data_IF_405076507046
#
_entry.id   IF_405076507046
#
_cell.length_a   1.000
_cell.length_b   1.000
_cell.length_c   1.000
_cell.angle_alpha   90.00
_cell.angle_beta   90.00
_cell.angle_gamma   90.00
#
_symmetry.space_group_name_H-M   'P 1'
#
loop_
_entity.id
_entity.type
_entity.pdbx_description
1 polymer ?
#
# COMPACT_ATOMS: atom_id res chain seq x y z
N UNK A 1 65.75 -38.31 -51.00
CA UNK A 1 64.64 -37.64 -50.49
C UNK A 1 64.06 -37.51 -49.14
N UNK A 2 64.67 -36.01 -48.50
CA UNK A 2 64.36 -36.09 -46.68
C UNK A 2 63.19 -35.32 -46.47
N UNK A 3 62.75 -35.70 -45.61
CA UNK A 3 61.40 -35.07 -45.42
C UNK A 3 61.77 -34.29 -43.51
N UNK A 4 61.71 -33.24 -43.99
CA UNK A 4 61.84 -32.36 -42.72
C UNK A 4 60.56 -31.97 -42.27
N UNK A 5 60.87 -32.82 -40.62
CA UNK A 5 59.68 -31.94 -39.94
C UNK A 5 59.84 -30.89 -39.38
N UNK A 6 58.44 -30.33 -38.86
CA UNK A 6 58.55 -29.17 -37.92
C UNK A 6 58.73 -29.18 -36.71
N UNK A 7 58.79 -28.33 -35.99
CA UNK A 7 59.68 -28.26 -34.45
C UNK A 7 58.36 -27.88 -33.91
N UNK A 8 58.05 -28.31 -32.95
CA UNK A 8 57.13 -27.68 -31.85
C UNK A 8 57.83 -27.23 -30.83
N UNK A 9 56.84 -25.90 -31.01
CA UNK A 9 57.73 -24.91 -30.23
C UNK A 9 56.35 -24.74 -29.04
N UNK A 10 57.12 -25.01 -27.75
CA UNK A 10 56.77 -24.93 -26.89
C UNK A 10 56.20 -23.27 -26.00
N UNK A 11 54.97 -23.04 -25.94
CA UNK A 11 54.71 -21.79 -25.18
C UNK A 11 54.46 -22.05 -23.72
N UNK A 12 55.12 -21.01 -23.09
CA UNK A 12 54.98 -21.24 -21.58
C UNK A 12 53.78 -20.78 -21.11
N UNK A 13 53.32 -21.79 -20.42
CA UNK A 13 51.87 -21.20 -19.42
C UNK A 13 51.74 -19.74 -19.16
N UNK A 14 50.86 -19.15 -19.70
CA UNK A 14 50.29 -17.81 -19.18
C UNK A 14 49.13 -18.50 -18.21
N UNK A 15 49.56 -18.42 -17.17
CA UNK A 15 48.01 -18.72 -16.26
C UNK A 15 46.91 -17.25 -16.63
N UNK A 16 46.10 -17.57 -16.50
CA UNK A 16 44.74 -16.91 -17.09
C UNK A 16 44.79 -15.95 -15.41
N UNK A 17 45.21 -14.84 -15.86
CA UNK A 17 45.03 -13.54 -14.66
C UNK A 17 43.42 -14.10 -13.94
N UNK A 18 43.03 -14.43 -12.92
CA UNK A 18 41.44 -14.23 -12.42
C UNK A 18 41.40 -13.01 -11.94
N UNK A 19 40.88 -12.33 -12.96
CA UNK A 19 40.27 -10.96 -12.94
C UNK A 19 39.42 -11.13 -12.26
N UNK A 20 39.83 -10.75 -10.42
CA UNK A 20 38.69 -10.67 -9.54
C UNK A 20 37.68 -9.50 -9.76
N UNK A 21 36.42 -10.35 -10.54
CA UNK A 21 35.15 -9.87 -10.62
C UNK A 21 34.98 -8.93 -9.47
N UNK A 22 35.59 -7.87 -9.02
CA UNK A 22 34.64 -7.21 -8.31
C UNK A 22 33.20 -6.69 -8.23
N UNK A 23 32.39 -7.76 -7.74
CA UNK A 23 31.09 -7.48 -7.77
C UNK A 23 30.73 -6.21 -6.80
N UNK A 24 31.21 -5.05 -7.86
CA UNK A 24 30.56 -3.95 -7.82
C UNK A 24 29.09 -3.97 -8.06
N UNK A 25 28.03 -4.62 -6.86
CA UNK A 25 26.45 -3.94 -6.90
C UNK A 25 26.40 -2.50 -7.54
N UNK A 26 26.90 -1.69 -8.76
CA UNK A 26 26.59 -0.84 -9.58
C UNK A 26 24.98 -0.97 -9.16
N UNK A 27 24.63 0.27 -8.44
CA UNK A 27 23.52 0.24 -7.86
C UNK A 27 22.23 -0.26 -9.46
N UNK A 28 20.95 -1.39 -9.00
CA UNK A 28 20.52 -1.62 -9.69
C UNK A 28 19.64 -0.56 -9.84
N UNK A 29 19.76 0.46 -11.60
CA UNK A 29 19.20 1.67 -11.92
C UNK A 29 17.46 1.61 -11.49
N UNK A 30 16.94 2.38 -10.47
CA UNK A 30 15.76 1.96 -9.92
C UNK A 30 15.04 2.51 -11.14
N UNK A 31 14.27 1.52 -11.61
CA UNK A 31 13.12 1.97 -12.78
C UNK A 31 11.92 2.73 -12.17
N UNK A 32 11.81 3.72 -12.78
CA UNK A 32 11.36 4.61 -12.84
C UNK A 32 9.51 4.34 -12.40
N UNK A 33 8.62 4.61 -11.38
CA UNK A 33 7.62 4.10 -11.21
C UNK A 33 6.42 4.26 -12.43
N UNK A 34 6.19 3.62 -13.10
CA UNK A 34 4.29 3.66 -13.78
C UNK A 34 3.50 5.00 -13.37
N UNK A 35 3.52 5.54 -14.40
CA UNK A 35 2.29 7.16 -14.23
C UNK A 35 1.41 6.48 -13.20
N UNK A 36 0.86 5.40 -13.86
CA UNK A 36 -0.39 4.62 -13.06
C UNK A 36 -0.09 3.99 -11.83
N UNK A 37 0.66 3.36 -11.22
CA UNK A 37 1.17 2.99 -10.13
C UNK A 37 1.77 4.13 -8.94
N UNK A 38 1.80 5.71 -9.72
CA UNK A 38 2.37 6.89 -9.10
C UNK A 38 1.08 7.33 -8.87
N UNK A 39 0.35 7.63 -9.34
CA UNK A 39 -0.88 7.89 -9.12
C UNK A 39 -2.09 7.01 -8.51
N UNK A 40 -2.06 5.76 -8.19
CA UNK A 40 -2.43 4.93 -7.57
C UNK A 40 -1.98 4.84 -6.32
N UNK A 41 -0.48 5.27 -5.81
CA UNK A 41 -0.12 5.43 -4.37
C UNK A 41 -0.29 7.01 -4.24
N UNK A 42 -0.40 7.95 -4.79
CA UNK A 42 -0.91 9.19 -4.49
C UNK A 42 -2.09 9.16 -3.85
N UNK A 43 -3.40 8.49 -4.84
CA UNK A 43 -4.70 8.43 -4.24
C UNK A 43 -4.40 8.05 -2.59
N UNK A 44 -4.05 6.92 -2.63
CA UNK A 44 -3.83 5.94 -1.78
C UNK A 44 -3.56 6.84 -0.38
N UNK A 45 -2.26 7.70 -0.97
CA UNK A 45 -1.23 8.48 0.47
C UNK A 45 -2.48 9.39 0.87
N UNK A 46 -3.53 10.29 -0.21
CA UNK A 46 -4.55 11.34 0.13
C UNK A 46 -5.27 10.76 1.15
N UNK A 47 -5.99 9.42 0.22
CA UNK A 47 -7.34 8.86 1.15
C UNK A 47 -6.93 8.63 2.86
N UNK A 48 -5.47 7.91 2.98
CA UNK A 48 -5.27 7.70 4.83
C UNK A 48 -4.58 9.25 5.32
N UNK A 49 -4.26 9.98 4.41
CA UNK A 49 -4.38 11.21 5.23
C UNK A 49 -5.63 11.83 5.62
N UNK A 50 -6.72 11.89 4.91
CA UNK A 50 -8.24 12.34 5.15
C UNK A 50 -8.56 11.63 6.35
N UNK A 51 -8.48 9.96 6.30
CA UNK A 51 -9.01 9.20 7.53
C UNK A 51 -8.01 9.23 8.71
N UNK A 52 -6.93 9.89 8.74
CA UNK A 52 -6.30 10.18 9.90
C UNK A 52 -6.92 11.27 10.19
N UNK A 53 -6.98 12.82 9.58
CA UNK A 53 -7.46 13.78 10.10
C UNK A 53 -8.30 13.67 10.31
N UNK A 54 -9.84 12.97 10.10
CA UNK A 54 -10.92 12.46 10.48
C UNK A 54 -10.99 12.00 11.78
N UNK A 55 -10.26 11.42 12.26
CA UNK A 55 -9.53 11.05 13.60
C UNK A 55 -9.75 12.30 14.44
N UNK A 56 -9.35 13.64 14.19
CA UNK A 56 -8.90 14.44 15.04
C UNK A 56 -10.31 15.28 15.13
N UNK A 57 -11.14 15.26 13.98
CA UNK A 57 -12.24 16.12 13.76
C UNK A 57 -13.30 15.45 15.30
N UNK A 58 -13.83 16.53 16.03
CA UNK A 58 -14.88 16.07 16.39
C UNK A 58 -16.43 15.71 16.33
N UNK A 59 -16.74 14.66 16.83
CA UNK A 59 -18.09 13.98 16.24
C UNK A 59 -19.49 14.72 16.45
N UNK A 60 -18.88 15.48 17.64
CA UNK A 60 -20.12 16.20 18.29
C UNK A 60 -19.11 17.52 18.99
N UNK A 61 -19.50 18.80 18.56
CA UNK A 61 -19.17 20.43 18.55
C UNK A 61 -19.47 20.56 20.36
N UNK A 62 -21.20 19.82 20.49
CA UNK A 62 -21.01 20.24 22.40
C UNK A 62 -21.04 19.19 23.38
N UNK A 63 -20.25 18.20 22.75
CA UNK A 63 -19.82 17.00 24.06
C UNK A 63 -18.28 16.93 23.94
N UNK A 64 -17.96 18.49 24.02
CA UNK A 64 -16.18 18.47 24.58
C UNK A 64 -15.45 17.54 25.27
N UNK A 65 -16.09 16.96 26.32
CA UNK A 65 -15.60 15.57 27.64
C UNK A 65 -15.57 14.66 26.70
N UNK A 66 -16.55 14.25 25.90
CA UNK A 66 -16.58 12.64 25.22
C UNK A 66 -15.22 13.17 23.78
N UNK A 67 -15.37 14.07 23.69
CA UNK A 67 -14.18 14.02 22.53
C UNK A 67 -12.50 13.67 23.21
N UNK A 68 -12.83 14.50 24.20
CA UNK A 68 -11.16 14.30 25.08
C UNK A 68 -11.01 12.69 25.82
N UNK A 69 -12.64 11.96 25.82
CA UNK A 69 -11.97 11.16 26.04
C UNK A 69 -11.16 10.03 25.24
N UNK A 70 -11.58 9.94 23.99
CA UNK A 70 -11.38 9.50 23.17
C UNK A 70 -9.56 9.35 23.06
N UNK A 71 -9.01 10.60 23.32
CA UNK A 71 -7.66 10.39 23.33
C UNK A 71 -6.88 9.86 24.60
N UNK A 72 -7.89 9.66 25.46
CA UNK A 72 -8.00 8.29 26.71
C UNK A 72 -7.50 6.98 26.36
N UNK A 73 -8.14 6.79 25.12
CA UNK A 73 -8.48 5.40 25.06
C UNK A 73 -7.00 4.71 23.99
N UNK A 74 -6.83 3.48 24.42
CA UNK A 74 -5.66 2.80 23.85
C UNK A 74 -6.30 2.13 22.02
N UNK A 75 -7.62 2.11 21.98
CA UNK A 75 -8.08 1.72 20.62
C UNK A 75 -7.85 3.00 19.43
N UNK A 76 -8.20 4.68 19.96
CA UNK A 76 -8.05 5.57 19.52
C UNK A 76 -6.40 5.18 18.74
N UNK A 77 -5.22 5.33 19.72
CA UNK A 77 -4.03 5.55 18.91
C UNK A 77 -3.61 4.36 18.17
N UNK A 78 -4.32 3.46 18.51
CA UNK A 78 -4.15 1.67 17.72
C UNK A 78 -4.36 2.69 16.31
N UNK A 79 -5.27 2.48 15.97
CA UNK A 79 -6.08 3.29 14.77
C UNK A 79 -5.30 4.32 14.25
N UNK A 80 -4.48 5.43 15.10
CA UNK A 80 -4.37 6.46 14.52
C UNK A 80 -2.76 6.16 13.97
N UNK A 81 -1.67 5.12 14.76
CA UNK A 81 -1.11 4.46 14.64
C UNK A 81 -0.78 4.01 13.83
N UNK A 82 -1.71 3.13 13.14
CA UNK A 82 -2.23 2.33 12.12
C UNK A 82 -2.66 2.56 10.83
N UNK A 83 -2.97 4.12 10.72
CA UNK A 83 -2.62 5.23 9.35
C UNK A 83 -2.34 5.88 9.32
N UNK A 84 -1.10 6.31 10.26
CA UNK A 84 0.73 6.76 9.96
C UNK A 84 1.33 5.76 9.77
N UNK A 85 1.29 4.49 9.87
CA UNK A 85 2.15 3.11 9.41
C UNK A 85 1.42 3.41 7.59
N UNK A 86 0.47 2.96 7.34
CA UNK A 86 -0.10 3.25 5.85
C UNK A 86 0.51 4.30 5.08
N UNK A 87 0.74 5.91 5.95
CA UNK A 87 0.95 6.61 5.21
C UNK A 87 2.39 6.70 4.97
N UNK A 88 3.19 6.56 5.81
CA UNK A 88 4.52 6.17 6.09
C UNK A 88 5.24 5.05 4.83
N UNK A 89 4.43 3.97 4.85
CA UNK A 89 4.43 2.94 3.47
C UNK A 89 4.10 3.50 2.09
N UNK A 90 3.12 4.17 2.13
CA UNK A 90 2.97 5.11 0.87
C UNK A 90 3.69 5.75 0.19
N UNK A 91 4.44 6.41 1.19
CA UNK A 91 5.35 7.87 1.26
C UNK A 91 6.34 7.15 0.58
N UNK A 92 7.16 6.03 1.50
CA UNK A 92 8.26 5.39 1.21
C UNK A 92 8.19 4.68 -0.49
N UNK A 93 7.31 4.01 -0.81
CA UNK A 93 7.06 3.66 -1.85
C UNK A 93 7.08 4.57 -2.93
N UNK A 94 6.30 5.59 -3.11
CA UNK A 94 6.43 6.82 -3.87
C UNK A 94 7.33 7.48 -4.23
N UNK A 95 8.41 8.09 -2.68
CA UNK A 95 9.43 8.71 -3.22
C UNK A 95 10.45 7.77 -3.14
N UNK A 96 11.08 6.59 -2.92
CA UNK A 96 11.86 5.37 -2.97
C UNK A 96 11.62 4.67 -4.21
N UNK A 97 10.52 4.80 -4.49
CA UNK A 97 10.32 3.67 -5.61
C UNK A 97 10.25 2.21 -4.68
N UNK A 98 9.87 1.90 -3.67
CA UNK A 98 9.84 0.70 -3.05
C UNK A 98 9.39 -0.09 -3.10
N UNK A 99 9.34 -1.27 -4.18
CA UNK A 99 7.94 -2.29 -4.09
C UNK A 99 7.84 -3.22 -3.06
N UNK A 100 9.00 -3.49 -1.91
CA UNK A 100 8.37 -3.96 -0.62
C UNK A 100 7.36 -2.84 -0.02
N UNK A 101 7.86 -1.80 0.04
CA UNK A 101 6.83 -0.70 1.23
C UNK A 101 5.35 -0.68 0.38
N UNK A 102 5.31 -0.92 -1.07
CA UNK A 102 4.16 -1.08 -2.18
C UNK A 102 3.13 -1.83 -1.80
N UNK A 103 3.95 -2.84 -1.83
CA UNK A 103 3.35 -4.15 -1.49
C UNK A 103 2.64 -4.56 -0.20
N UNK A 104 3.28 -3.86 0.57
CA UNK A 104 3.33 -3.62 2.41
C UNK A 104 1.54 -3.20 2.99
N UNK A 105 1.78 -2.09 2.34
CA UNK A 105 0.95 -0.84 2.60
C UNK A 105 -0.12 -1.44 2.02
N UNK A 106 -0.52 -1.75 0.48
CA UNK A 106 -1.92 -2.31 -0.10
C UNK A 106 -1.97 -3.82 0.43
N UNK A 107 -1.01 -4.69 0.63
CA UNK A 107 -1.37 -5.97 1.54
C UNK A 107 -1.86 -5.66 2.94
N UNK A 108 -1.56 -4.70 3.77
CA UNK A 108 -1.71 -4.81 5.14
C UNK A 108 -3.50 -4.22 5.11
N UNK A 109 -3.60 -3.23 4.15
CA UNK A 109 -4.71 -2.40 3.97
C UNK A 109 -6.08 -3.65 3.58
N UNK A 110 -5.61 -4.64 2.39
CA UNK A 110 -6.28 -5.51 1.78
C UNK A 110 -6.67 -6.49 2.57
N UNK A 111 -5.64 -7.19 3.69
CA UNK A 111 -5.70 -7.93 4.96
C UNK A 111 -6.92 -7.45 5.80
N UNK A 112 -6.41 -5.71 5.98
CA UNK A 112 -7.80 -5.51 7.50
C UNK A 112 -8.81 -5.52 7.08
N UNK A 113 -8.94 -4.79 5.97
CA UNK A 113 -10.44 -4.65 5.16
C UNK A 113 -11.33 -5.96 5.42
N UNK A 114 -10.19 -7.04 4.60
CA UNK A 114 -11.60 -8.54 3.87
C UNK A 114 -11.23 -9.66 5.46
N UNK A 115 -10.42 -9.16 6.05
CA UNK A 115 -10.02 -9.96 7.39
C UNK A 115 -10.10 -9.79 8.54
N UNK A 116 -9.49 -8.85 8.90
CA UNK A 116 -9.79 -8.12 10.18
C UNK A 116 -10.78 -7.66 10.58
N UNK A 117 -11.43 -6.54 9.91
CA UNK A 117 -12.72 -5.64 10.24
C UNK A 117 -13.88 -6.79 10.40
N UNK A 118 -13.91 -7.70 9.26
CA UNK A 118 -15.17 -8.47 9.16
C UNK A 118 -15.18 -9.67 10.51
N UNK A 119 -14.17 -10.15 11.10
CA UNK A 119 -13.64 -10.47 12.60
C UNK A 119 -14.45 -9.55 13.41
N UNK A 120 -13.61 -8.80 13.56
CA UNK A 120 -14.29 -7.56 14.56
C UNK A 120 -15.44 -7.67 14.69
N UNK A 121 -16.09 -7.04 13.61
CA UNK A 121 -17.43 -7.00 13.33
C UNK A 121 -18.22 -8.38 13.81
N UNK A 122 -17.62 -9.57 13.66
CA UNK A 122 -18.80 -10.82 13.94
C UNK A 122 -18.00 -10.82 15.51
N UNK A 123 -16.87 -10.29 15.94
CA UNK A 123 -16.59 -10.22 17.85
C UNK A 123 -17.88 -9.75 18.04
N UNK A 124 -18.00 -8.77 17.49
CA UNK A 124 -18.91 -7.89 18.70
C UNK A 124 -20.09 -7.67 18.26
N UNK A 125 -20.81 -8.47 17.92
CA UNK A 125 -22.09 -9.20 17.51
C UNK A 125 -23.09 -8.34 16.39
N UNK A 126 -21.78 -7.53 15.79
CA UNK A 126 -22.28 -7.07 14.08
C UNK A 126 -22.60 -7.81 13.44
N UNK A 127 -22.92 -7.53 12.33
CA UNK A 127 -22.83 -8.52 10.65
C UNK A 127 -21.83 -7.90 9.79
N UNK A 128 -20.57 -8.93 9.24
CA UNK A 128 -19.92 -8.60 8.18
C UNK A 128 -19.89 -7.30 7.23
N UNK A 129 -21.64 -7.93 6.55
CA UNK A 129 -21.81 -7.36 5.86
C UNK A 129 -22.29 -5.30 5.23
N UNK A 130 -22.82 -5.35 6.85
CA UNK A 130 -22.63 -3.95 7.16
C UNK A 130 -21.70 -2.80 6.60
N UNK A 131 -20.66 -3.41 6.75
CA UNK A 131 -19.55 -2.65 6.38
C UNK A 131 -19.32 -2.56 4.86
N UNK A 132 -20.01 -3.21 4.02
CA UNK A 132 -19.96 -2.72 3.05
C UNK A 132 -21.37 -2.31 2.49
N UNK A 133 -22.35 -2.55 3.23
CA UNK A 133 -23.44 -1.45 3.47
C UNK A 133 -23.18 -0.14 3.08
N UNK A 134 -23.36 0.92 1.94
CA UNK A 134 -23.06 3.17 2.47
C UNK A 134 -24.05 3.40 3.46
N UNK A 135 -23.56 4.06 4.24
CA UNK A 135 -24.31 4.73 5.18
C UNK A 135 -24.90 5.53 4.78
N UNK A 136 -26.14 5.53 4.31
CA UNK A 136 -26.79 6.73 3.42
C UNK A 136 -27.51 7.43 4.18
N UNK A 137 -27.60 8.84 4.12
CA UNK A 137 -28.66 9.86 4.41
C UNK A 137 -29.91 9.38 4.55
N UNK A 138 -30.49 9.33 5.62
CA UNK A 138 -31.81 9.43 5.45
C UNK A 138 -32.70 10.55 5.35
N UNK A 139 -33.26 10.13 3.93
CA UNK A 139 -33.85 11.96 2.95
C UNK A 139 -35.37 11.64 3.27
N UNK A 140 -36.04 10.42 4.75
CA UNK A 140 -37.15 10.14 4.43
C UNK A 140 -38.14 11.37 4.88
N UNK A 141 -37.24 12.59 4.78
CA UNK A 141 -38.01 14.17 5.56
C UNK A 141 -38.51 14.31 6.99
N UNK A 142 -38.18 13.27 8.07
CA UNK A 142 -38.50 13.29 9.47
C UNK A 142 -37.29 14.48 9.81
N UNK A 143 -37.87 15.23 10.96
CA UNK A 143 -37.00 16.32 11.45
C UNK A 143 -36.08 15.90 11.72
N UNK A 144 -34.32 15.38 10.50
CA UNK A 144 -33.80 15.21 11.01
C UNK A 144 -32.77 16.56 11.65
N UNK A 145 -31.96 16.37 12.28
CA UNK A 145 -31.30 17.59 13.27
C UNK A 145 -30.02 18.27 11.96
N UNK A 146 -29.91 19.02 11.92
CA UNK A 146 -28.45 19.86 11.24
C UNK A 146 -27.12 19.14 11.37
N UNK A 147 -27.19 18.57 12.94
CA UNK A 147 -26.25 17.93 13.32
C UNK A 147 -26.03 16.61 12.57
N UNK A 148 -27.07 15.97 12.81
CA UNK A 148 -27.37 14.32 12.15
C UNK A 148 -26.91 13.92 10.29
N UNK A 149 -27.94 15.26 9.82
CA UNK A 149 -27.07 15.21 8.69
C UNK A 149 -25.61 15.65 8.11
N UNK A 150 -25.05 16.41 8.97
CA UNK A 150 -23.76 16.75 8.96
C UNK A 150 -23.01 14.96 9.32
N UNK A 151 -23.21 14.61 10.60
CA UNK A 151 -22.34 12.81 10.40
C UNK A 151 -23.11 11.97 9.59
N UNK A 152 -23.74 11.70 8.84
CA UNK A 152 -24.98 11.26 7.80
C UNK A 152 -23.91 11.09 6.33
N UNK A 153 -23.60 12.38 6.06
CA UNK A 153 -23.00 12.67 5.23
C UNK A 153 -21.18 12.59 5.42
N UNK A 154 -21.14 12.94 6.09
CA UNK A 154 -19.45 12.54 6.99
C UNK A 154 -18.99 11.40 6.75
N UNK A 155 -19.84 10.47 7.54
CA UNK A 155 -20.01 9.02 7.29
C UNK A 155 -19.97 8.45 5.93
N UNK A 156 -20.79 8.24 5.31
CA UNK A 156 -20.89 8.40 4.16
C UNK A 156 -19.63 8.86 2.61
N UNK A 157 -19.34 9.68 3.22
CA UNK A 157 -17.80 10.48 2.68
C UNK A 157 -16.67 9.25 2.81
N UNK A 158 -16.42 9.46 4.49
CA UNK A 158 -15.63 8.42 4.30
C UNK A 158 -15.43 6.71 4.12
N UNK A 159 -17.03 6.08 4.20
CA UNK A 159 -17.14 5.30 3.46
C UNK A 159 -16.52 5.00 1.93
N UNK A 160 -17.09 6.27 1.24
CA UNK A 160 -16.41 6.38 -0.25
C UNK A 160 -15.00 6.69 -0.13
N UNK A 161 -14.09 7.66 0.33
CA UNK A 161 -13.09 7.46 0.93
C UNK A 161 -12.45 6.01 1.18
N UNK A 162 -12.72 5.28 1.70
CA UNK A 162 -11.99 3.71 2.40
C UNK A 162 -12.31 3.02 0.83
N UNK A 163 -13.24 2.64 1.11
CA UNK A 163 -13.54 1.87 -0.78
C UNK A 163 -12.32 1.80 -2.22
N UNK A 164 -12.25 3.88 -1.67
CA UNK A 164 -11.74 4.02 -3.21
C UNK A 164 -10.26 3.45 -2.65
N UNK A 165 -9.76 3.59 -1.38
CA UNK A 165 -8.21 3.56 -0.77
C UNK A 165 -8.42 1.94 -1.34
N UNK A 166 -9.06 0.96 -0.71
CA UNK A 166 -9.15 -0.32 -0.75
C UNK A 166 -9.28 -0.66 -2.39
N UNK A 167 -9.48 -0.58 -3.22
CA UNK A 167 -10.05 -0.80 -4.76
C UNK A 167 -8.53 -0.27 -5.38
N UNK A 168 -8.21 0.91 -4.87
CA UNK A 168 -6.64 1.45 -5.59
C UNK A 168 -5.60 0.62 -4.59
N UNK A 169 -5.79 0.01 -3.77
CA UNK A 169 -4.83 -0.74 -3.01
C UNK A 169 -5.35 -2.04 -3.69
N UNK A 170 -6.31 -3.12 -4.38
CA UNK A 170 -6.12 -4.35 -4.69
C UNK A 170 -5.80 -3.93 -6.16
N UNK A 171 -6.26 -2.73 -7.21
CA UNK A 171 -5.05 -3.08 -8.36
C UNK A 171 -3.94 -2.46 -8.16
N UNK A 172 -3.25 -2.07 -7.05
CA UNK A 172 -1.70 -2.03 -6.90
C UNK A 172 -0.98 -3.09 -6.62
N UNK A 173 -1.70 -4.25 -6.46
CA UNK A 173 -1.53 -6.12 -6.04
C UNK A 173 -1.29 -6.43 -7.27
N UNK A 174 -2.68 -6.34 -8.18
CA UNK A 174 -2.96 -7.40 -8.95
C UNK A 174 -1.84 -6.48 -10.56
N UNK A 175 -1.87 -5.31 -10.13
CA UNK A 175 -0.94 -4.60 -11.27
C UNK A 175 0.34 -4.69 -11.21
N UNK A 176 0.81 -5.25 -10.18
CA UNK A 176 2.82 -5.68 -9.98
C UNK A 176 2.35 -7.52 -10.46
N UNK A 177 1.49 -8.29 -9.92
CA UNK A 177 1.80 -9.69 -10.15
C UNK A 177 1.98 -9.47 -11.64
N UNK A 178 1.45 -9.01 -12.79
CA UNK A 178 1.19 -9.39 -14.01
C UNK A 178 2.50 -8.89 -14.64
N UNK A 179 3.50 -7.42 -13.94
CA UNK A 179 4.50 -7.42 -14.81
C UNK A 179 5.53 -8.30 -14.02
N UNK A 180 5.45 -8.78 -12.65
CA UNK A 180 6.15 -10.11 -12.49
C UNK A 180 6.38 -11.16 -13.46
N UNK A 181 5.69 -11.49 -14.04
CA UNK A 181 5.04 -12.51 -14.74
C UNK A 181 5.32 -11.83 -16.07
N UNK A 182 5.70 -10.75 -16.89
CA UNK A 182 5.75 -10.87 -17.94
C UNK A 182 7.05 -10.67 -17.96
N UNK A 183 7.96 -10.29 -16.53
CA UNK A 183 9.73 -10.20 -16.81
C UNK A 183 10.31 -11.73 -17.13
N UNK A 184 9.34 -12.39 -15.93
CA UNK A 184 10.53 -13.82 -15.70
C UNK A 184 10.13 -14.61 -17.18
N UNK A 185 8.54 -14.75 -17.80
CA UNK A 185 8.68 -15.10 -19.39
C UNK A 185 9.56 -14.52 -20.64
N UNK A 186 10.27 -13.49 -20.26
CA UNK A 186 11.05 -12.29 -21.22
C UNK A 186 12.68 -13.11 -21.00
N UNK A 187 12.76 -13.71 -19.83
CA UNK A 187 13.95 -14.09 -19.72
C UNK A 187 14.42 -15.53 -19.87
N UNK A 188 13.04 -16.26 -20.42
CA UNK A 188 13.29 -17.29 -20.80
C UNK A 188 13.47 -17.88 -22.49
N UNK A 189 13.12 -16.44 -23.57
CA UNK A 189 13.58 -16.46 -24.86
C UNK A 189 14.97 -15.80 -24.89
#
# INVERSE_FOLDING_TARGET
MSATQPRHQDSPGGEPAVESAGTGYAGAARMPLSRGTRLGLVILLVAWSIHLAERFIPDDFVRLHLYLQRFASGHFWFWAAFDVLLIVLTALALVKGSNRCRLAAAGILVVTAFVADPILAVAHGGHWYELMVPPLPDLSGNEVTYEQRVMEVRAFFMWVVTWVGIGVAMWLLVANNRRSTENEFRWER
#
